data_IF_802111645663
#
_entry.id   IF_802111645663
#
_cell.length_a   1.000
_cell.length_b   1.000
_cell.length_c   1.000
_cell.angle_alpha   90.00
_cell.angle_beta   90.00
_cell.angle_gamma   90.00
#
_symmetry.space_group_name_H-M   'P 1'
#
loop_
_entity.id
_entity.type
_entity.pdbx_description
1 polymer ?
#
# COMPACT_ATOMS: atom_id res chain seq x y z
N UNK A 1 -7.42 -30.20 0.93
CA UNK A 1 -8.25 -29.47 -0.44
C UNK A 1 -9.55 -30.69 -0.89
N UNK A 2 -10.38 -30.80 -1.19
CA UNK A 2 -10.99 -31.51 -2.02
C UNK A 2 -11.65 -31.25 -3.30
N UNK A 3 -10.76 -31.75 -4.41
CA UNK A 3 -11.29 -31.10 -5.53
C UNK A 3 -12.12 -32.46 -6.19
N UNK A 4 -12.92 -31.58 -6.75
CA UNK A 4 -13.97 -32.06 -7.14
C UNK A 4 -13.96 -33.09 -8.84
N UNK A 5 -14.16 -33.84 -9.61
CA UNK A 5 -13.80 -34.13 -10.96
C UNK A 5 -13.56 -33.41 -12.26
N UNK A 6 -14.44 -32.29 -11.83
CA UNK A 6 -14.35 -31.54 -13.30
C UNK A 6 -12.94 -30.32 -12.67
N UNK A 7 -12.71 -29.73 -11.70
CA UNK A 7 -11.02 -29.49 -11.23
C UNK A 7 -9.83 -29.80 -11.49
N UNK A 8 -10.03 -31.49 -11.33
CA UNK A 8 -8.97 -32.35 -11.64
C UNK A 8 -9.03 -32.35 -12.91
N UNK A 9 -9.78 -32.74 -13.75
CA UNK A 9 -9.94 -32.75 -15.20
C UNK A 9 -9.03 -31.31 -15.77
N UNK A 10 -9.87 -30.06 -15.44
CA UNK A 10 -9.00 -29.36 -15.63
C UNK A 10 -7.78 -28.51 -15.19
N UNK A 11 -7.17 -29.33 -13.99
CA UNK A 11 -5.84 -28.91 -13.60
C UNK A 11 -4.77 -30.38 -14.57
N UNK A 12 -5.32 -31.42 -14.61
CA UNK A 12 -4.36 -32.11 -15.68
C UNK A 12 -4.47 -31.72 -16.71
N UNK A 13 -5.16 -30.70 -17.68
CA UNK A 13 -5.13 -30.77 -18.70
C UNK A 13 -3.97 -29.36 -18.79
N UNK A 14 -4.29 -28.32 -17.58
CA UNK A 14 -3.49 -27.66 -17.08
C UNK A 14 -2.04 -27.88 -17.12
N UNK A 15 -1.89 -29.02 -16.18
CA UNK A 15 -0.31 -29.42 -16.31
C UNK A 15 0.30 -30.00 -17.75
N UNK A 16 -0.24 -31.09 -18.73
CA UNK A 16 0.09 -30.62 -20.13
C UNK A 16 0.05 -29.46 -20.64
N UNK A 17 -0.72 -28.17 -20.26
CA UNK A 17 -0.32 -26.89 -21.25
C UNK A 17 0.88 -26.69 -21.03
N UNK A 18 1.10 -26.52 -19.67
CA UNK A 18 2.34 -26.38 -18.88
C UNK A 18 3.54 -27.24 -19.26
N UNK A 19 3.45 -28.19 -19.27
CA UNK A 19 4.43 -29.18 -19.71
C UNK A 19 4.97 -28.67 -20.78
N UNK A 20 4.23 -28.74 -22.00
CA UNK A 20 4.56 -28.55 -23.42
C UNK A 20 4.83 -26.81 -23.61
N UNK A 21 4.21 -26.12 -22.51
CA UNK A 21 4.81 -24.50 -22.99
C UNK A 21 6.45 -24.22 -23.02
N UNK A 22 7.10 -24.62 -22.07
CA UNK A 22 8.52 -24.18 -21.30
C UNK A 22 8.78 -23.86 -20.38
N UNK A 23 7.47 -23.32 -19.87
CA UNK A 23 7.00 -22.01 -18.54
C UNK A 23 8.43 -22.67 -17.61
N UNK A 24 9.08 -21.94 -17.37
CA UNK A 24 9.80 -21.66 -16.14
C UNK A 24 8.96 -20.57 -15.02
N UNK A 25 8.12 -21.59 -14.08
CA UNK A 25 7.21 -20.69 -12.66
C UNK A 25 7.10 -21.55 -11.93
N UNK A 26 6.47 -21.48 -10.85
CA UNK A 26 6.23 -21.30 -9.09
C UNK A 26 5.89 -23.22 -9.37
N UNK A 27 5.49 -23.78 -10.16
CA UNK A 27 4.57 -24.91 -9.49
C UNK A 27 5.27 -26.07 -10.51
N UNK A 28 5.61 -27.12 -10.22
CA UNK A 28 5.97 -28.48 -10.82
C UNK A 28 4.77 -29.04 -11.14
N UNK A 29 4.50 -29.35 -12.64
CA UNK A 29 3.34 -29.86 -12.85
C UNK A 29 3.07 -31.04 -12.82
N UNK A 30 4.52 -31.98 -13.20
CA UNK A 30 4.31 -32.93 -12.64
C UNK A 30 3.77 -33.87 -11.45
N UNK A 31 4.94 -33.43 -10.66
CA UNK A 31 4.32 -33.48 -8.91
C UNK A 31 2.60 -33.35 -8.27
N UNK A 32 1.85 -32.00 -9.27
CA UNK A 32 0.54 -31.93 -9.50
C UNK A 32 -0.02 -32.88 -9.69
N UNK A 33 0.59 -33.10 -11.09
CA UNK A 33 0.02 -34.36 -11.86
C UNK A 33 -0.47 -35.52 -11.04
N UNK A 34 0.71 -36.25 -10.35
CA UNK A 34 1.00 -37.43 -9.95
C UNK A 34 0.11 -37.43 -8.45
N UNK A 35 0.18 -36.28 -7.88
CA UNK A 35 -0.66 -35.99 -6.72
C UNK A 35 -2.20 -35.98 -6.88
N UNK A 36 -2.88 -35.49 -8.50
CA UNK A 36 -4.26 -35.34 -8.63
C UNK A 36 -4.48 -36.71 -9.11
N UNK A 37 -3.95 -37.78 -9.78
CA UNK A 37 -3.63 -39.08 -10.55
C UNK A 37 -3.93 -40.19 -9.35
N UNK A 38 -2.82 -40.02 -7.94
CA UNK A 38 -2.81 -40.91 -7.17
C UNK A 38 -4.13 -40.31 -5.88
N UNK A 39 -4.49 -39.73 -6.01
CA UNK A 39 -5.72 -39.15 -5.30
C UNK A 39 -5.03 -38.46 -3.67
N UNK A 40 -3.47 -38.06 -3.34
CA UNK A 40 -2.90 -37.56 -2.70
C UNK A 40 -2.52 -35.87 -2.80
N UNK A 41 -4.05 -35.52 -3.29
CA UNK A 41 -4.42 -34.20 -3.58
C UNK A 41 -3.24 -33.14 -2.61
N UNK A 42 -3.63 -33.49 -1.57
CA UNK A 42 -3.02 -32.65 0.30
C UNK A 42 -1.35 -32.39 -0.15
N UNK A 43 -0.90 -33.45 -0.86
CA UNK A 43 0.71 -32.67 -1.26
C UNK A 43 0.99 -31.41 -1.70
N UNK A 44 -0.36 -30.77 -2.57
CA UNK A 44 -0.19 -29.68 -3.02
C UNK A 44 -0.89 -28.38 -2.30
N UNK A 45 -0.79 -28.32 -0.98
CA UNK A 45 -1.63 -27.62 0.22
C UNK A 45 -0.09 -27.42 0.65
N UNK A 46 0.91 -28.97 1.08
CA UNK A 46 1.92 -28.81 2.03
C UNK A 46 3.22 -28.54 0.98
N UNK A 47 3.30 -28.47 -0.52
CA UNK A 47 4.31 -27.86 -1.06
C UNK A 47 3.83 -26.33 -1.31
N UNK A 48 2.79 -25.69 -1.74
CA UNK A 48 2.35 -24.62 -2.22
C UNK A 48 1.61 -23.44 -1.30
N UNK A 49 1.21 -24.29 -0.08
CA UNK A 49 0.36 -23.03 0.94
C UNK A 49 1.29 -21.78 1.19
N UNK A 50 2.31 -21.69 1.09
CA UNK A 50 2.58 -20.24 1.12
C UNK A 50 1.97 -19.32 -0.51
N UNK A 51 1.53 -20.11 -1.33
CA UNK A 51 1.31 -19.10 -2.59
C UNK A 51 -0.26 -19.20 -2.73
N UNK A 52 -0.53 -20.44 -2.72
CA UNK A 52 -1.89 -20.67 -2.43
C UNK A 52 -3.22 -20.05 -1.58
N UNK A 53 -2.57 -20.36 -0.25
CA UNK A 53 -3.34 -19.99 1.09
C UNK A 53 -3.13 -18.47 1.63
N UNK A 54 -2.47 -17.70 1.20
CA UNK A 54 -2.11 -16.57 1.05
C UNK A 54 -3.39 -15.16 1.80
N UNK A 55 -3.38 -15.33 2.85
CA UNK A 55 -5.35 -14.16 2.75
C UNK A 55 -4.80 -13.16 1.86
N UNK A 56 -6.15 -12.55 1.17
CA UNK A 56 -6.36 -11.32 0.99
C UNK A 56 -5.93 -10.15 1.99
N UNK A 57 -5.43 -9.01 1.31
CA UNK A 57 -5.21 -7.79 2.38
C UNK A 57 -6.15 -7.48 2.57
N UNK A 58 -6.46 -7.37 4.22
CA UNK A 58 -7.83 -6.25 4.62
C UNK A 58 -8.48 -4.88 3.76
N UNK A 59 -9.47 -5.11 3.36
CA UNK A 59 -10.26 -4.18 2.42
C UNK A 59 -9.77 -2.66 3.00
N UNK A 60 -10.11 -2.57 4.71
CA UNK A 60 -9.73 -1.59 5.30
C UNK A 60 -8.52 -1.00 5.70
N UNK A 61 -7.58 -1.93 5.45
CA UNK A 61 -6.03 -1.51 5.23
C UNK A 61 -5.93 -0.93 3.75
N UNK A 62 -6.37 -1.55 3.12
CA UNK A 62 -6.33 -0.81 0.80
C UNK A 62 -6.73 0.34 1.83
N UNK A 63 -8.35 0.93 1.78
CA UNK A 63 -8.59 1.66 1.71
C UNK A 63 -7.95 3.13 2.69
N UNK A 64 -7.33 2.68 4.12
CA UNK A 64 -6.21 3.35 4.47
C UNK A 64 -5.37 3.91 3.99
N UNK A 65 -4.50 3.09 3.15
CA UNK A 65 -3.44 3.47 1.91
C UNK A 65 -4.11 4.43 1.09
N UNK A 66 -4.99 4.45 0.53
CA UNK A 66 -5.62 5.41 -0.37
C UNK A 66 -5.88 6.68 0.49
N UNK A 67 -6.08 6.55 1.58
CA UNK A 67 -6.62 8.08 2.43
C UNK A 67 -5.08 8.39 2.52
N UNK A 68 -4.08 8.06 3.08
CA UNK A 68 -3.08 8.33 3.44
C UNK A 68 -2.35 9.27 2.08
N UNK A 69 -2.42 8.63 1.23
CA UNK A 69 -1.83 9.08 -0.15
C UNK A 69 -2.10 9.72 -0.66
N UNK A 70 -3.77 10.27 -0.86
CA UNK A 70 -4.45 11.20 -1.10
C UNK A 70 -4.14 12.48 -0.21
N UNK A 71 -4.44 12.12 1.30
CA UNK A 71 -3.92 13.40 2.42
C UNK A 71 -2.59 14.02 1.80
N UNK A 72 -1.46 12.89 1.21
CA UNK A 72 -0.39 13.57 0.55
C UNK A 72 -0.18 14.30 -0.91
N UNK A 73 -0.49 13.64 -1.29
CA UNK A 73 -1.64 14.47 -2.79
C UNK A 73 -1.79 15.67 -2.99
N UNK A 74 -2.79 15.80 -1.66
CA UNK A 74 -3.51 17.05 -1.56
C UNK A 74 -2.50 18.36 -0.81
N UNK A 75 -1.94 17.67 0.25
CA UNK A 75 -1.06 18.84 1.06
C UNK A 75 0.04 19.12 -0.03
N UNK A 76 0.45 18.24 -0.53
CA UNK A 76 1.63 18.85 -1.71
C UNK A 76 1.33 20.14 -2.76
N UNK A 77 -0.05 19.52 -3.27
CA UNK A 77 -0.46 20.04 -4.36
C UNK A 77 -1.22 21.96 -3.63
N UNK A 78 -1.55 22.00 -2.34
CA UNK A 78 -1.70 23.29 -1.60
C UNK A 78 -1.03 23.68 -1.09
N UNK A 79 0.54 23.32 -0.86
CA UNK A 79 1.31 23.83 -0.78
C UNK A 79 2.16 24.04 -1.53
N UNK A 80 2.39 23.61 -2.92
CA UNK A 80 2.94 24.30 -4.19
C UNK A 80 1.75 25.59 -4.48
N UNK A 81 0.99 26.15 -4.03
CA UNK A 81 0.42 27.25 -4.65
C UNK A 81 0.95 28.27 -3.24
N UNK A 82 0.86 27.72 -2.16
CA UNK A 82 1.25 28.65 -1.19
C UNK A 82 2.17 30.27 -1.73
N UNK A 83 1.70 31.37 -1.13
CA UNK A 83 2.38 32.78 -1.51
C UNK A 83 4.16 32.31 -0.70
N UNK A 84 4.94 32.69 -1.21
CA UNK A 84 6.24 33.03 -0.38
C UNK A 84 6.37 33.20 0.99
N UNK A 85 5.56 34.37 1.43
CA UNK A 85 5.09 34.74 2.85
C UNK A 85 4.47 33.77 3.89
N UNK A 86 3.36 32.37 2.71
CA UNK A 86 2.73 31.28 3.53
C UNK A 86 3.71 30.51 3.77
N UNK A 87 4.25 30.18 3.11
CA UNK A 87 5.34 28.60 3.23
C UNK A 87 6.79 28.94 4.42
N UNK A 88 7.05 30.75 4.38
CA UNK A 88 7.55 31.00 5.36
C UNK A 88 7.25 30.90 6.76
N UNK A 89 6.01 30.87 6.59
CA UNK A 89 5.18 31.12 8.06
C UNK A 89 4.96 29.76 8.35
N UNK A 90 4.73 29.18 7.73
CA UNK A 90 4.66 27.68 7.92
C UNK A 90 5.77 27.21 8.92
N UNK A 91 6.70 27.25 7.61
CA UNK A 91 8.28 27.32 8.37
C UNK A 91 8.64 27.69 9.85
N UNK A 92 7.92 28.88 9.92
CA UNK A 92 8.04 29.54 11.36
C UNK A 92 7.73 28.66 12.27
N UNK A 93 6.38 28.37 12.17
CA UNK A 93 5.22 28.20 13.10
C UNK A 93 6.00 26.38 13.30
N UNK A 94 6.25 25.74 11.91
CA UNK A 94 6.46 24.17 12.72
C UNK A 94 8.16 24.20 12.44
N UNK A 95 8.87 23.86 13.78
CA UNK A 95 10.42 23.66 13.91
C UNK A 95 10.83 22.45 14.51
N UNK A 96 11.07 21.46 13.81
CA UNK A 96 11.66 21.31 12.18
C UNK A 96 10.85 20.79 10.94
N UNK A 97 10.45 21.87 10.56
CA UNK A 97 9.89 21.42 9.22
C UNK A 97 10.87 21.59 8.11
N UNK A 98 10.76 20.13 7.08
CA UNK A 98 11.68 20.01 5.95
C UNK A 98 10.72 19.99 4.94
N UNK A 99 10.75 20.73 3.88
CA UNK A 99 9.98 20.45 2.51
C UNK A 99 9.85 18.65 2.50
N UNK A 100 11.21 18.28 2.35
CA UNK A 100 11.22 17.15 1.79
C UNK A 100 11.13 15.71 2.60
N UNK A 101 10.96 16.00 4.04
CA UNK A 101 10.49 15.21 4.96
C UNK A 101 9.11 15.40 5.27
N UNK A 102 8.78 16.60 5.15
CA UNK A 102 7.57 16.85 5.80
C UNK A 102 6.27 16.67 4.76
N UNK A 103 6.68 17.07 3.57
CA UNK A 103 5.39 17.37 2.38
C UNK A 103 5.77 15.84 1.34
N UNK A 104 7.02 14.93 1.44
CA UNK A 104 7.02 13.53 0.88
C UNK A 104 6.00 12.16 1.83
N UNK A 105 5.30 11.47 1.11
CA UNK A 105 5.22 10.17 1.82
C UNK A 105 6.58 9.61 2.00
N UNK A 106 7.06 8.99 3.55
CA UNK A 106 8.50 8.51 3.72
C UNK A 106 8.04 6.63 3.16
N UNK A 107 6.82 6.54 3.03
CA UNK A 107 6.34 5.27 3.26
C UNK A 107 6.32 3.98 4.48
N UNK A 108 6.38 3.06 4.47
CA UNK A 108 5.70 2.24 5.24
C UNK A 108 7.17 1.35 5.84
N UNK A 109 7.26 0.72 7.24
CA UNK A 109 8.18 -0.09 7.75
C UNK A 109 7.86 -1.30 6.96
N UNK A 110 8.47 -2.20 6.65
CA UNK A 110 9.40 -3.34 5.63
C UNK A 110 8.63 -4.43 6.27
N UNK A 111 9.09 -4.34 7.72
CA UNK A 111 9.14 -5.10 8.72
C UNK A 111 7.69 -5.50 9.78
N UNK A 112 7.67 -4.06 10.59
CA UNK A 112 6.20 -3.57 11.20
C UNK A 112 5.15 -3.25 10.59
N UNK A 113 5.20 -2.96 9.24
CA UNK A 113 3.50 -2.28 8.52
C UNK A 113 4.17 -3.03 7.25
N UNK A 114 4.25 -4.33 7.48
CA UNK A 114 4.22 -5.33 6.05
C UNK A 114 3.36 -5.34 5.36
N UNK A 115 1.97 -5.52 5.75
CA UNK A 115 0.99 -5.16 4.76
C UNK A 115 0.86 -3.92 4.21
N UNK A 116 1.15 -3.02 4.54
CA UNK A 116 0.72 -1.24 4.10
C UNK A 116 1.67 -0.97 2.89
N UNK A 117 3.20 -1.34 3.40
CA UNK A 117 4.44 -1.57 2.77
C UNK A 117 3.81 -2.57 1.32
N UNK A 118 3.07 -3.26 1.40
CA UNK A 118 2.97 -4.10 0.18
C UNK A 118 1.98 -3.48 -0.37
N UNK A 119 0.60 -3.21 0.03
CA UNK A 119 0.11 -2.30 -0.57
C UNK A 119 0.53 -1.21 -1.68
N UNK A 120 1.11 -0.20 -0.82
CA UNK A 120 2.00 0.96 -1.20
C UNK A 120 2.87 0.18 -2.83
N UNK A 121 3.30 -0.77 -2.80
CA UNK A 121 4.09 -1.76 -3.46
C UNK A 121 3.10 -2.30 -4.82
N UNK A 122 2.25 -2.71 -4.46
CA UNK A 122 1.39 -2.92 -5.18
C UNK A 122 0.35 -2.02 -6.05
N UNK A 123 0.07 -0.70 -5.78
CA UNK A 123 -0.27 0.40 -6.24
C UNK A 123 0.94 0.69 -7.15
N UNK A 124 2.18 1.41 -6.56
CA UNK A 124 3.49 1.27 -7.23
C UNK A 124 3.20 0.43 -9.22
N UNK A 125 3.32 -1.11 -8.71
CA UNK A 125 3.17 -1.87 -9.89
C UNK A 125 2.04 -1.74 -11.00
N UNK A 126 0.42 -1.08 -10.29
CA UNK A 126 -0.46 -1.11 -11.01
C UNK A 126 -0.40 0.09 -11.35
N UNK A 127 0.89 0.82 -11.40
CA UNK A 127 1.19 2.18 -11.94
C UNK A 127 -0.16 3.46 -11.20
N UNK A 128 -0.29 3.12 -10.01
CA UNK A 128 -1.45 4.37 -9.26
C UNK A 128 -0.11 4.90 -8.37
N UNK A 129 -0.48 6.61 -8.21
CA UNK A 129 0.14 7.43 -7.25
C UNK A 129 1.40 7.14 -7.69
N UNK A 130 1.65 7.30 -8.74
CA UNK A 130 3.14 6.93 -9.77
C UNK A 130 4.53 8.77 -9.40
N UNK A 131 3.42 9.48 -8.94
CA UNK A 131 3.73 10.99 -8.85
C UNK A 131 4.49 11.60 -7.31
N UNK A 132 4.00 10.30 -6.38
CA UNK A 132 4.33 10.45 -5.11
C UNK A 132 6.21 9.65 -5.17
N UNK A 133 6.77 10.42 -4.97
CA UNK A 133 7.95 10.00 -4.61
C UNK A 133 8.19 9.08 -2.89
N UNK A 134 8.41 8.11 -2.91
CA UNK A 134 8.80 7.19 -2.03
C UNK A 134 7.66 6.37 -1.71
N UNK A 135 6.90 6.02 -2.72
CA UNK A 135 5.58 5.35 -2.62
C UNK A 135 5.81 3.70 -2.12
N UNK A 136 7.18 3.57 -2.31
CA UNK A 136 7.48 1.41 -1.91
C UNK A 136 8.86 2.21 -1.09
N UNK A 137 8.78 2.87 -0.74
CA UNK A 137 10.61 3.19 0.25
C UNK A 137 10.27 2.48 2.09
N UNK A 138 10.98 1.56 2.30
CA UNK A 138 11.14 1.43 3.44
C UNK A 138 11.48 2.19 4.19
N UNK A 139 10.75 3.14 5.18
CA UNK A 139 10.77 3.54 6.15
C UNK A 139 11.62 3.82 6.75
N UNK A 140 12.12 2.65 7.67
CA UNK A 140 12.73 2.12 8.93
C UNK A 140 12.48 2.53 10.16
N UNK A 141 10.96 3.28 9.86
CA UNK A 141 10.41 3.44 11.10
C UNK A 141 8.84 3.39 11.07
N UNK A 142 8.15 3.35 11.99
CA UNK A 142 6.82 3.04 12.70
C UNK A 142 6.49 4.07 12.17
N UNK A 143 5.36 4.45 10.64
CA UNK A 143 4.89 5.61 10.12
C UNK A 143 3.11 5.80 10.07
N UNK A 144 2.48 4.68 10.50
CA UNK A 144 1.29 4.30 10.42
C UNK A 144 0.58 4.90 11.55
N UNK A 145 0.71 4.75 12.84
CA UNK A 145 0.20 5.90 14.01
C UNK A 145 0.14 7.44 13.48
N UNK A 146 1.67 8.10 13.23
CA UNK A 146 1.75 9.22 12.68
C UNK A 146 0.60 9.55 11.18
N UNK A 147 0.27 8.73 10.36
CA UNK A 147 -0.19 9.15 9.07
C UNK A 147 -1.88 9.47 9.62
N UNK A 148 -1.92 8.11 10.70
CA UNK A 148 -3.41 8.18 11.00
C UNK A 148 -3.85 9.57 11.96
N UNK A 149 -2.69 9.68 12.92
CA UNK A 149 -2.91 10.97 13.64
C UNK A 149 -3.08 12.25 12.64
N UNK A 150 -2.38 11.80 11.55
CA UNK A 150 -2.40 13.50 10.69
C UNK A 150 -3.93 13.37 9.82
N UNK A 151 -4.54 11.88 9.44
CA UNK A 151 -6.07 11.63 9.07
C UNK A 151 -7.03 12.47 9.70
N UNK A 152 -6.96 11.93 11.36
CA UNK A 152 -7.90 12.73 12.32
C UNK A 152 -8.29 14.03 12.23
N UNK A 153 -7.30 14.77 11.24
CA UNK A 153 -7.35 16.29 11.34
C UNK A 153 -7.90 16.89 9.74
N UNK A 154 -6.84 15.98 8.88
CA UNK A 154 -7.43 16.51 7.51
C UNK A 154 -8.37 16.15 7.06
N UNK A 155 -9.20 14.78 7.44
CA UNK A 155 -10.91 14.54 6.80
C UNK A 155 -11.77 15.36 7.38
N UNK A 156 -12.22 15.90 8.64
CA UNK A 156 -12.62 16.80 8.71
C UNK A 156 -12.31 18.49 7.95
N UNK A 157 -11.17 18.54 7.35
CA UNK A 157 -11.35 19.54 6.88
C UNK A 157 -11.34 19.67 5.76
N UNK A 158 -11.22 18.57 4.95
CA UNK A 158 -11.30 18.06 3.42
C UNK A 158 -12.99 18.15 3.83
N UNK A 159 -13.84 17.58 4.11
CA UNK A 159 -15.31 17.13 3.92
C UNK A 159 -15.55 18.62 4.24
N UNK A 160 -15.52 19.60 4.99
CA UNK A 160 -16.36 20.86 4.86
C UNK A 160 -15.49 21.71 4.28
N UNK A 161 -15.10 20.94 2.85
CA UNK A 161 -14.32 22.34 1.50
C UNK A 161 -15.20 22.17 0.48
N UNK A 162 -15.69 23.07 -0.05
CA UNK A 162 -15.72 22.81 -1.64
C UNK A 162 -14.74 22.41 -2.59
N UNK A 163 -14.85 21.31 -3.40
CA UNK A 163 -13.98 20.78 -4.70
C UNK A 163 -13.03 21.27 -4.85
N UNK A 164 -12.86 22.31 -5.16
CA UNK A 164 -12.32 23.36 -5.40
C UNK A 164 -10.78 23.83 -4.79
N UNK A 165 -11.35 24.04 -3.22
CA UNK A 165 -10.99 24.45 -2.27
C UNK A 165 -9.34 23.90 -1.86
N UNK A 166 -8.18 24.13 -2.11
CA UNK A 166 -6.92 24.03 -1.44
C UNK A 166 -6.90 23.90 0.03
N UNK A 167 -5.78 23.61 1.00
CA UNK A 167 -5.53 23.63 1.45
C UNK A 167 -4.74 24.81 2.39
N UNK A 168 -5.21 25.68 3.49
CA UNK A 168 -5.08 26.85 3.76
C UNK A 168 -3.77 27.12 4.06
N UNK A 169 -2.77 27.87 4.65
CA UNK A 169 -1.42 27.57 5.81
C UNK A 169 -1.99 27.08 6.87
N UNK A 170 -3.39 27.75 7.13
CA UNK A 170 -3.31 27.49 8.91
C UNK A 170 -3.99 25.99 9.32
N UNK A 171 -4.37 25.14 7.68
CA UNK A 171 -4.97 24.16 7.70
C UNK A 171 -3.30 22.99 7.99
N UNK A 172 -2.60 23.65 6.75
CA UNK A 172 -1.30 22.49 6.61
C UNK A 172 -0.61 22.97 8.20
N UNK A 173 -0.67 23.86 9.08
CA UNK A 173 -0.07 23.86 10.36
C UNK A 173 -0.60 23.02 11.34
N UNK A 174 -2.26 23.17 11.07
CA UNK A 174 -2.78 21.99 11.93
C UNK A 174 -2.92 20.60 11.85
N UNK A 175 -2.53 20.15 10.40
CA UNK A 175 -2.11 19.16 9.92
C UNK A 175 -0.88 18.46 10.80
N UNK A 176 0.01 19.56 10.22
CA UNK A 176 1.49 18.94 11.13
C UNK A 176 1.88 19.12 11.87
N UNK A 177 1.79 20.14 12.36
CA UNK A 177 1.46 20.28 14.29
C UNK A 177 1.70 18.88 15.19
N UNK A 178 0.55 18.16 14.83
CA UNK A 178 0.32 16.80 15.27
C UNK A 178 1.52 15.56 15.44
N UNK A 179 1.80 16.02 14.07
CA UNK A 179 3.37 15.02 13.58
C UNK A 179 4.66 15.24 14.45
N UNK A 180 4.69 16.46 15.23
CA UNK A 180 5.58 16.67 15.82
C UNK A 180 5.01 17.15 17.53
N UNK A 181 3.73 16.79 17.56
CA UNK A 181 3.25 16.33 19.44
C UNK A 181 3.81 15.27 20.14
N UNK A 182 4.81 14.58 19.20
CA UNK A 182 5.36 13.64 20.11
C UNK A 182 6.17 13.75 21.00
N UNK A 183 5.12 13.09 22.65
CA UNK A 183 5.92 13.36 23.64
C UNK A 183 5.11 11.98 24.11
#
# INVERSE_FOLDING_TARGET
MKLTPIEKLQILMLCDIYKQSNIQGSFNPQLIEDAIRSGNSWVIEENYASLINQPDIDDNKVALVFQILAMYRTIKSSYDKLSAADKQRLSEKLQPFGREKDLQFCGFDANLEADYFSIANMLKKSKRFIEITGLDSDSHALMLPTYQKMLTVYIPLFNTRHMAEKLSVDDLIRIFSIRYESH
#
